data_IF_109536672067
#
_entry.id   IF_109536672067
#
_cell.length_a   1.000
_cell.length_b   1.000
_cell.length_c   1.000
_cell.angle_alpha   90.00
_cell.angle_beta   90.00
_cell.angle_gamma   90.00
#
_symmetry.space_group_name_H-M   'P 1'
#
loop_
_entity.id
_entity.type
_entity.pdbx_description
1 polymer ?
#
# COMPACT_ATOMS: atom_id res chain seq x y z
N UNK A 1 -2.99 -6.77 0.32
CA UNK A 1 -3.20 -5.87 1.51
C UNK A 1 -4.60 -5.50 1.39
N UNK A 2 -5.15 -6.10 2.68
CA UNK A 2 -7.05 -5.68 2.97
C UNK A 2 -7.02 -4.52 4.06
N UNK A 3 -8.13 -3.89 3.78
CA UNK A 3 -8.88 -3.21 5.20
C UNK A 3 -9.84 -3.49 5.21
N UNK A 4 -10.21 -4.51 6.86
CA UNK A 4 -10.83 -5.42 6.87
C UNK A 4 -12.44 -4.13 7.33
N UNK A 5 -12.09 -2.89 7.37
CA UNK A 5 -13.32 -2.45 7.99
C UNK A 5 -14.31 -1.83 6.74
N UNK A 6 -13.40 -1.94 5.49
CA UNK A 6 -14.34 -1.46 3.93
C UNK A 6 -14.18 -2.86 3.06
N UNK A 7 -13.86 -3.87 3.84
CA UNK A 7 -13.62 -5.37 2.77
C UNK A 7 -13.15 -4.40 1.34
N UNK A 8 -12.45 -3.63 1.41
CA UNK A 8 -11.50 -3.54 0.22
C UNK A 8 -10.39 -3.69 0.21
N UNK A 9 -9.39 -4.43 -1.04
CA UNK A 9 -8.18 -4.38 -1.17
C UNK A 9 -7.95 -3.38 -2.03
N UNK A 10 -6.45 -3.34 -1.67
CA UNK A 10 -5.71 -2.53 -2.75
C UNK A 10 -5.04 -3.35 -4.24
N UNK A 11 -5.88 -2.90 -5.15
CA UNK A 11 -6.28 -3.67 -6.44
C UNK A 11 -5.86 -2.62 -7.89
N UNK A 12 -4.28 -2.75 -8.14
CA UNK A 12 -3.93 -2.45 -9.59
C UNK A 12 -3.22 -3.20 -10.63
N UNK A 13 -3.39 -3.29 -11.67
CA UNK A 13 -2.14 -3.62 -12.61
C UNK A 13 -1.34 -3.20 -13.03
N UNK A 14 -0.18 -4.09 -13.17
CA UNK A 14 1.49 -3.66 -12.82
C UNK A 14 2.05 -3.57 -14.47
N UNK A 15 0.71 -3.59 -15.69
CA UNK A 15 0.54 -3.56 -17.12
C UNK A 15 1.50 -2.20 -17.35
N UNK A 16 2.66 -2.36 -18.05
CA UNK A 16 3.36 -0.68 -18.49
C UNK A 16 2.38 0.74 -18.75
N UNK A 17 0.96 -0.14 -19.19
CA UNK A 17 0.28 1.18 -19.72
C UNK A 17 -0.67 1.57 -18.35
N UNK A 18 -0.62 0.67 -17.45
CA UNK A 18 -1.76 0.93 -15.91
C UNK A 18 -0.60 1.62 -14.72
N UNK A 19 0.99 2.05 -15.31
CA UNK A 19 2.27 2.63 -13.99
C UNK A 19 1.54 4.32 -14.57
N UNK A 20 1.82 4.90 -13.25
CA UNK A 20 1.96 6.11 -13.46
C UNK A 20 -0.02 6.39 -13.04
N UNK A 21 -0.64 5.41 -12.81
CA UNK A 21 -2.29 5.90 -12.65
C UNK A 21 -2.26 5.18 -11.13
N UNK A 22 -3.47 6.01 -10.22
CA UNK A 22 -3.33 6.00 -9.22
C UNK A 22 -4.14 4.54 -8.95
N UNK A 23 -3.49 3.97 -7.55
CA UNK A 23 -3.50 2.79 -7.66
C UNK A 23 -5.28 2.53 -6.70
N UNK A 24 -5.75 1.64 -7.30
CA UNK A 24 -6.76 1.04 -7.00
C UNK A 24 -7.47 0.52 -5.95
N UNK A 25 -8.65 0.41 -5.61
CA UNK A 25 -9.31 -0.59 -4.54
C UNK A 25 -10.45 -1.46 -5.04
N UNK A 26 -10.24 -2.61 -4.62
CA UNK A 26 -11.61 -3.58 -5.27
C UNK A 26 -12.08 -4.61 -3.97
N UNK A 27 -13.22 -4.83 -3.62
CA UNK A 27 -13.64 -6.16 -3.34
C UNK A 27 -12.55 -6.87 -2.72
N UNK A 28 -12.36 -7.52 -2.21
CA UNK A 28 -11.46 -8.44 -1.54
C UNK A 28 -11.58 -9.82 -2.12
N UNK A 29 -10.79 -10.22 -3.14
CA UNK A 29 -11.39 -11.63 -3.60
C UNK A 29 -10.57 -13.14 -3.65
N UNK A 30 -9.15 -12.81 -2.86
CA UNK A 30 -8.15 -14.02 -2.57
C UNK A 30 -7.55 -14.73 -3.99
N UNK A 31 -7.99 -14.10 -4.88
CA UNK A 31 -7.47 -14.81 -5.98
C UNK A 31 -5.61 -14.56 -6.66
N UNK A 32 -5.01 -13.55 -5.61
CA UNK A 32 -3.43 -12.95 -5.75
C UNK A 32 -3.87 -12.05 -6.84
N UNK A 33 -2.92 -12.15 -8.04
CA UNK A 33 -3.08 -11.54 -9.67
C UNK A 33 -3.20 -9.87 -8.58
N UNK A 34 -3.91 -8.62 -9.18
CA UNK A 34 -3.98 -7.94 -8.63
C UNK A 34 -4.24 -6.95 -7.76
N UNK A 35 -4.20 -8.17 -6.55
CA UNK A 35 -4.69 -7.58 -5.35
C UNK A 35 -3.37 -8.69 -4.37
N UNK A 36 -2.32 -8.94 -5.10
CA UNK A 36 -1.11 -9.64 -4.29
C UNK A 36 -0.05 -8.27 -4.50
N UNK A 37 0.97 -8.35 -3.31
CA UNK A 37 1.39 -7.66 -2.87
C UNK A 37 2.32 -8.22 -1.73
N UNK A 38 3.74 -7.57 -1.89
CA UNK A 38 4.68 -8.28 -1.27
C UNK A 38 5.29 -6.73 -0.54
N UNK A 39 5.66 -6.79 0.82
CA UNK A 39 7.18 -5.62 1.55
C UNK A 39 7.91 -6.39 1.63
N UNK A 40 9.00 -5.55 0.87
CA UNK A 40 10.47 -6.29 0.78
C UNK A 40 11.10 -5.96 2.07
N UNK A 41 12.65 -5.87 2.32
CA UNK A 41 13.27 -5.86 3.78
C UNK A 41 13.72 -4.11 3.66
N UNK A 42 13.36 -3.86 2.12
CA UNK A 42 13.95 -2.45 1.86
C UNK A 42 13.32 -1.21 2.03
N UNK A 43 11.64 -1.79 2.48
CA UNK A 43 10.65 -1.14 3.03
C UNK A 43 9.38 -0.65 1.71
N UNK A 44 9.75 -1.69 0.19
CA UNK A 44 8.84 -1.63 -0.74
C UNK A 44 7.76 -2.34 -0.63
N UNK A 45 6.82 -1.68 -1.16
CA UNK A 45 5.04 -2.25 -1.26
C UNK A 45 4.96 -2.75 -2.58
N UNK A 46 5.24 -4.23 -3.19
CA UNK A 46 5.42 -4.55 -4.43
C UNK A 46 5.15 -5.57 -5.27
N UNK A 47 4.49 -5.53 -6.52
CA UNK A 47 4.39 -6.79 -7.05
C UNK A 47 5.48 -6.85 -8.43
N UNK A 48 6.65 -7.78 -8.58
CA UNK A 48 7.32 -7.33 -9.82
C UNK A 48 8.22 -6.59 -9.52
N UNK A 49 8.44 -5.90 -10.97
CA UNK A 49 9.24 -4.51 -10.95
C UNK A 49 8.25 -3.07 -10.84
N UNK A 50 7.03 -3.06 -10.31
CA UNK A 50 6.11 -2.20 -10.13
C UNK A 50 5.99 -1.98 -8.43
N UNK A 51 6.51 -0.81 -7.80
CA UNK A 51 5.82 -0.44 -6.62
C UNK A 51 5.16 0.83 -6.36
N UNK A 52 4.86 0.88 -5.08
CA UNK A 52 4.03 1.83 -3.99
C UNK A 52 4.60 2.73 -4.32
N UNK A 53 4.54 4.29 -4.85
CA UNK A 53 5.15 5.74 -5.19
C UNK A 53 4.19 6.70 -4.53
N UNK A 54 4.89 7.34 -3.41
CA UNK A 54 4.00 8.56 -2.98
C UNK A 54 5.01 9.67 -3.39
N UNK A 55 4.93 10.66 -4.08
CA UNK A 55 5.13 12.17 -4.30
C UNK A 55 4.63 13.75 -3.75
N UNK A 56 3.22 13.22 -3.09
CA UNK A 56 2.23 13.89 -2.53
C UNK A 56 1.19 14.15 -2.65
N UNK A 57 0.03 13.58 -4.21
CA UNK A 57 -1.04 13.74 -4.72
C UNK A 57 -1.43 11.89 -4.40
N UNK A 58 -1.45 11.78 -5.59
CA UNK A 58 -1.74 9.95 -5.42
C UNK A 58 -0.88 9.25 -5.28
N UNK A 59 -1.21 8.27 -4.82
CA UNK A 59 -0.58 6.95 -4.85
C UNK A 59 -0.64 6.43 -5.65
N UNK A 60 0.58 5.74 -6.58
CA UNK A 60 0.69 5.22 -7.58
C UNK A 60 1.48 4.07 -8.14
N UNK A 61 1.93 3.48 -9.49
CA UNK A 61 2.91 2.03 -9.02
C UNK A 61 3.99 3.13 -10.03
N UNK A 62 5.12 3.10 -10.00
CA UNK A 62 6.10 2.99 -10.29
C UNK A 62 7.13 2.28 -10.47
N UNK A 63 8.13 1.84 -11.67
CA UNK A 63 9.20 1.17 -11.76
C UNK A 63 9.91 1.51 -10.06
N UNK A 64 10.30 -0.23 -9.73
CA UNK A 64 10.78 0.07 -8.20
C UNK A 64 12.40 0.31 -8.61
N UNK A 65 12.99 1.24 -7.94
CA UNK A 65 14.48 2.04 -8.41
C UNK A 65 15.17 1.75 -7.46
N UNK A 66 14.71 0.94 -6.06
CA UNK A 66 15.68 0.74 -4.89
C UNK A 66 16.35 1.84 -3.71
N UNK A 67 16.20 3.15 -4.58
CA UNK A 67 16.79 3.99 -3.95
C UNK A 67 15.60 5.04 -2.62
N UNK A 68 15.00 4.11 -1.99
CA UNK A 68 13.91 4.64 -1.05
C UNK A 68 13.22 5.59 -1.43
N UNK A 69 13.18 6.70 -0.68
CA UNK A 69 12.57 7.68 -0.84
C UNK A 69 10.63 8.08 -1.10
N UNK A 70 10.17 8.12 -1.90
CA UNK A 70 9.03 8.23 -2.21
C UNK A 70 8.32 6.49 -2.68
N UNK A 71 9.40 5.89 -2.57
CA UNK A 71 9.17 4.17 -2.61
C UNK A 71 9.02 3.48 -0.86
N UNK A 72 9.71 4.19 -0.32
CA UNK A 72 9.51 3.85 0.80
C UNK A 72 8.25 3.81 1.99
N UNK A 73 8.43 2.53 2.65
CA UNK A 73 6.68 2.44 3.41
C UNK A 73 7.51 1.65 4.31
N UNK A 74 7.04 1.97 5.87
CA UNK A 74 7.00 1.30 7.04
C UNK A 74 5.41 0.53 7.54
N UNK A 75 5.23 -1.03 7.72
CA UNK A 75 4.49 -0.95 8.20
C UNK A 75 4.28 -1.48 9.43
N UNK A 76 3.41 -0.77 10.18
CA UNK A 76 3.81 -0.57 11.60
C UNK A 76 2.61 -1.96 12.50
N UNK A 77 3.11 -2.72 13.05
CA UNK A 77 2.30 -4.21 13.35
C UNK A 77 1.15 -3.50 14.30
N UNK A 78 1.54 -3.33 15.49
CA UNK A 78 0.97 -2.51 16.67
C UNK A 78 -0.12 -1.78 15.74
N UNK A 79 -0.70 -1.24 15.62
CA UNK A 79 -1.69 -0.36 15.29
C UNK A 79 -2.00 -0.89 13.56
N UNK A 80 -1.23 -1.52 12.56
CA UNK A 80 -1.71 -2.22 11.19
C UNK A 80 -1.63 -0.88 10.67
N UNK A 81 -0.68 0.07 10.65
CA UNK A 81 -0.77 1.46 9.68
C UNK A 81 0.66 1.21 8.54
N UNK A 82 0.27 1.26 7.31
CA UNK A 82 1.25 1.82 6.45
C UNK A 82 1.69 3.12 6.38
N UNK A 83 2.49 3.16 7.27
CA UNK A 83 3.53 4.70 6.69
C UNK A 83 4.17 4.67 5.63
N UNK A 84 4.56 5.84 5.19
CA UNK A 84 4.99 6.74 4.14
C UNK A 84 6.33 7.13 4.80
N UNK A 85 7.45 6.61 4.70
CA UNK A 85 9.16 6.82 4.77
C UNK A 85 9.19 8.45 5.18
N UNK A 86 9.40 9.27 3.85
CA UNK A 86 9.27 10.83 4.11
C UNK A 86 8.23 11.79 4.28
N UNK A 87 7.03 11.15 3.76
CA UNK A 87 5.80 12.76 3.71
C UNK A 87 5.18 12.22 5.53
N UNK A 88 5.71 10.63 6.43
CA UNK A 88 4.83 10.20 7.88
C UNK A 88 3.78 10.55 7.61
N UNK A 89 3.03 10.55 6.35
CA UNK A 89 1.29 10.28 6.45
C UNK A 89 1.21 9.02 6.20
N UNK A 90 0.03 8.35 6.73
CA UNK A 90 -0.39 7.14 6.68
C UNK A 90 -1.45 7.00 5.60
N UNK A 91 -1.34 5.64 4.84
CA UNK A 91 -2.19 5.29 4.11
C UNK A 91 -3.77 5.13 4.63
N UNK A 92 -4.52 5.38 3.59
CA UNK A 92 -5.90 5.28 3.92
C UNK A 92 -7.05 4.83 2.60
N UNK A 93 -8.11 4.41 3.10
CA UNK A 93 -8.89 4.42 2.11
C UNK A 93 -10.11 6.03 2.70
N UNK A 94 -10.64 6.67 1.55
CA UNK A 94 -11.27 7.89 1.57
C UNK A 94 -12.68 7.25 2.00
N UNK A 95 -13.34 8.14 2.62
CA UNK A 95 -14.67 8.21 3.10
C UNK A 95 -15.41 7.48 2.30
N UNK A 96 -15.58 8.02 0.59
CA UNK A 96 -16.40 7.17 -0.23
C UNK A 96 -15.97 5.91 -0.53
N UNK A 97 -14.75 5.11 -0.13
CA UNK A 97 -14.27 4.35 -0.44
C UNK A 97 -14.04 3.49 -2.25
N UNK A 98 -13.63 5.13 -2.53
CA UNK A 98 -12.71 4.87 -3.96
C UNK A 98 -11.98 4.82 -4.96
N UNK A 99 -11.27 5.30 -3.76
CA UNK A 99 -9.88 6.35 -3.88
C UNK A 99 -8.88 6.24 -2.46
N UNK A 100 -7.53 5.08 -2.95
CA UNK A 100 -6.39 5.88 -1.69
C UNK A 100 -6.50 7.16 -1.21
N UNK A 101 -5.64 7.50 0.01
CA UNK A 101 -5.75 8.32 0.56
C UNK A 101 -4.21 8.26 1.07
N UNK A 102 -3.12 9.82 1.56
CA UNK A 102 -2.35 9.95 2.35
C UNK A 102 -2.54 11.11 3.43
N UNK A 103 -2.76 10.61 4.47
CA UNK A 103 -3.40 11.11 5.82
C UNK A 103 -2.48 11.43 6.79
N UNK A 104 -2.59 12.37 7.63
CA UNK A 104 -2.13 12.12 9.25
C UNK A 104 -2.52 10.85 9.99
N UNK A 105 -1.38 10.14 10.42
CA UNK A 105 -1.27 9.04 10.92
C UNK A 105 -2.31 9.03 11.97
N UNK A 106 -3.23 8.20 12.19
CA UNK A 106 -4.18 7.77 12.75
C UNK A 106 -4.55 6.29 13.32
N UNK A 107 -4.34 5.51 14.40
CA UNK A 107 -4.30 4.16 14.63
C UNK A 107 -5.53 3.77 14.96
N UNK A 108 -6.49 4.72 15.34
CA UNK A 108 -7.58 4.47 15.72
C UNK A 108 -8.25 4.92 14.93
N UNK A 109 -8.17 5.00 13.78
CA UNK A 109 -9.40 5.10 12.34
C UNK A 109 -8.86 4.02 11.84
N UNK A 110 -10.16 3.12 11.43
CA UNK A 110 -10.19 1.99 10.88
C UNK A 110 -9.95 1.66 9.62
N UNK A 111 -9.72 2.75 8.39
CA UNK A 111 -9.69 3.27 7.25
C UNK A 111 -8.41 3.23 6.83
N UNK A 112 -7.58 3.40 8.04
CA UNK A 112 -5.81 3.52 8.17
C UNK A 112 -5.48 2.12 8.72
N UNK A 113 -6.08 1.22 8.75
CA UNK A 113 -5.77 -0.23 9.33
C UNK A 113 -5.76 -1.41 8.20
N UNK A 114 -4.48 -1.59 7.60
CA UNK A 114 -4.10 -2.54 6.79
C UNK A 114 -3.75 -3.61 7.02
N UNK A 115 -3.95 -4.97 6.72
CA UNK A 115 -3.48 -6.15 6.83
C UNK A 115 -2.88 -6.78 5.28
N UNK A 116 -1.39 -7.32 5.49
CA UNK A 116 -0.92 -8.57 4.97
C UNK A 116 -1.43 -9.81 5.53
N UNK A 117 -1.93 -10.50 3.96
CA UNK A 117 -2.08 -12.05 4.17
C UNK A 117 -1.49 -12.77 5.00
N UNK A 118 0.24 -12.66 4.15
CA UNK A 118 1.26 -13.15 4.67
C UNK A 118 2.35 -12.61 5.60
N UNK A 119 2.07 -11.61 6.27
CA UNK A 119 2.77 -11.26 7.04
C UNK A 119 3.68 -11.99 8.40
N UNK A 120 5.07 -11.75 7.95
CA UNK A 120 6.29 -11.87 8.62
C UNK A 120 7.54 -11.63 9.22
N UNK A 121 7.43 -11.14 10.37
CA UNK A 121 8.30 -9.83 10.87
C UNK A 121 9.68 -10.15 10.74
N UNK A 122 9.86 -11.61 10.67
CA UNK A 122 11.31 -12.74 10.76
C UNK A 122 11.82 -12.55 9.08
N UNK A 123 10.88 -12.75 8.72
CA UNK A 123 11.64 -12.13 6.84
C UNK A 123 11.89 -11.10 6.22
N UNK A 124 11.69 -9.78 7.63
CA UNK A 124 11.85 -8.39 7.37
C UNK A 124 13.46 -7.64 8.08
N UNK A 125 13.98 -8.90 8.98
CA UNK A 125 14.96 -9.04 9.71
C UNK A 125 16.49 -9.38 8.68
#
# INVERSE_FOLDING_TARGET
>A
IRNDASGQCIDSSCKPDELHKPVGLWPCHKQGGNQYWMLSKEGEIRRDEACLDYAGQDVILYPCHGSRGNQLWFYIPETNTIQHGSSKKCLAIASNRQKLLMEECNSSAPQQRWRFDNYDPSKLR
#
